data_IF_059227639536
#
_entry.id   IF_059227639536
#
_cell.length_a   1.000
_cell.length_b   1.000
_cell.length_c   1.000
_cell.angle_alpha   90.00
_cell.angle_beta   90.00
_cell.angle_gamma   90.00
#
_symmetry.space_group_name_H-M   'P 1'
#
loop_
_entity.id
_entity.type
_entity.pdbx_description
1 polymer ?
#
# COMPACT_ATOMS: atom_id res chain seq x y z
N UNK A 1 61.45 -5.82 -46.41
CA UNK A 1 60.83 -6.40 -46.42
C UNK A 1 60.33 -6.21 -45.01
N UNK A 2 58.72 -5.41 -45.02
CA UNK A 2 58.13 -4.19 -44.14
C UNK A 2 56.89 -5.06 -43.47
N UNK A 3 56.94 -5.24 -42.69
CA UNK A 3 55.58 -5.93 -41.56
C UNK A 3 54.65 -5.24 -41.52
N UNK A 4 53.75 -5.13 -41.45
CA UNK A 4 52.72 -4.39 -41.64
C UNK A 4 51.80 -5.00 -40.40
N UNK A 5 51.55 -4.31 -38.97
CA UNK A 5 50.91 -4.83 -38.04
C UNK A 5 49.90 -3.93 -38.51
N UNK A 6 48.56 -5.39 -38.30
CA UNK A 6 47.46 -4.80 -38.06
C UNK A 6 47.24 -4.68 -36.54
N UNK A 7 46.43 -3.60 -36.41
CA UNK A 7 45.79 -3.12 -35.59
C UNK A 7 44.73 -3.74 -35.03
N UNK A 8 44.74 -5.04 -34.13
CA UNK A 8 43.80 -5.81 -33.51
C UNK A 8 42.66 -4.73 -32.85
N UNK A 9 41.47 -4.78 -33.29
CA UNK A 9 40.38 -3.99 -32.92
C UNK A 9 40.14 -4.29 -31.49
N UNK A 10 40.23 -3.28 -30.77
CA UNK A 10 39.42 -3.51 -29.09
C UNK A 10 38.20 -3.71 -29.18
N UNK A 11 37.31 -4.54 -29.42
CA UNK A 11 35.98 -5.25 -28.87
C UNK A 11 35.56 -3.76 -27.78
N UNK A 12 34.90 -3.26 -27.85
CA UNK A 12 34.27 -2.08 -27.06
C UNK A 12 33.67 -3.39 -25.35
N UNK A 13 33.78 -3.05 -24.06
CA UNK A 13 33.71 -4.13 -23.52
C UNK A 13 32.14 -4.04 -23.17
N UNK A 14 32.05 -5.10 -22.98
CA UNK A 14 30.02 -5.56 -23.65
C UNK A 14 29.82 -4.69 -22.21
N UNK A 15 28.55 -3.88 -22.33
CA UNK A 15 28.05 -3.02 -21.16
C UNK A 15 27.44 -4.29 -20.16
N UNK A 16 27.42 -4.09 -19.26
CA UNK A 16 27.29 -4.99 -18.16
C UNK A 16 25.99 -5.11 -18.14
N UNK A 17 25.11 -6.21 -18.30
CA UNK A 17 23.68 -5.99 -17.91
C UNK A 17 22.93 -5.96 -16.59
N UNK A 18 23.52 -4.70 -16.51
CA UNK A 18 22.51 -4.12 -14.92
C UNK A 18 21.38 -4.47 -14.56
N UNK A 19 20.11 -4.93 -15.39
CA UNK A 19 19.17 -5.76 -14.82
C UNK A 19 19.53 -7.11 -14.08
N UNK A 20 20.18 -7.57 -14.96
CA UNK A 20 20.60 -9.08 -14.11
C UNK A 20 21.26 -9.25 -12.98
N UNK A 21 22.43 -8.07 -12.61
CA UNK A 21 22.95 -7.78 -11.73
C UNK A 21 21.58 -6.94 -10.37
N UNK A 22 21.41 -6.49 -10.37
CA UNK A 22 20.32 -5.83 -9.84
C UNK A 22 19.17 -6.79 -9.27
N UNK A 23 18.62 -7.42 -10.54
CA UNK A 23 17.74 -8.61 -10.14
C UNK A 23 18.41 -9.60 -9.00
N UNK A 24 19.67 -9.92 -9.21
CA UNK A 24 20.20 -11.05 -8.37
C UNK A 24 20.69 -10.41 -6.75
N UNK A 25 20.74 -8.61 -7.03
CA UNK A 25 21.36 -8.32 -5.38
C UNK A 25 19.89 -8.40 -4.82
N UNK A 26 18.49 -7.92 -5.61
CA UNK A 26 17.40 -7.95 -4.72
C UNK A 26 16.35 -9.07 -5.22
N UNK A 27 17.40 -10.39 -5.50
CA UNK A 27 16.64 -11.62 -5.57
C UNK A 27 15.88 -12.38 -3.95
N UNK A 28 16.46 -11.98 -3.03
CA UNK A 28 15.63 -12.44 -1.72
C UNK A 28 14.39 -11.70 -1.21
N UNK A 29 14.56 -9.96 -1.20
CA UNK A 29 13.51 -9.66 -1.28
C UNK A 29 12.61 -9.63 -2.11
N UNK A 30 12.96 -9.85 -3.47
CA UNK A 30 11.83 -10.15 -4.59
C UNK A 30 11.23 -11.80 -4.56
N UNK A 31 11.81 -12.70 -3.67
CA UNK A 31 11.40 -14.19 -3.23
C UNK A 31 10.42 -13.88 -2.46
N UNK A 32 10.77 -13.22 -1.18
CA UNK A 32 9.74 -13.02 -0.05
C UNK A 32 8.76 -12.07 -0.64
N UNK A 33 8.66 -10.98 -1.45
CA UNK A 33 7.82 -10.30 -1.64
C UNK A 33 6.78 -11.27 -2.74
N UNK A 34 7.72 -11.78 -3.29
CA UNK A 34 6.41 -12.79 -4.20
C UNK A 34 5.44 -14.07 -3.66
N UNK A 35 6.55 -14.43 -2.29
CA UNK A 35 5.67 -15.09 -1.41
C UNK A 35 4.43 -14.63 -1.14
N UNK A 36 4.42 -13.51 -0.35
CA UNK A 36 3.48 -12.73 0.76
C UNK A 36 2.37 -12.87 -0.36
N UNK A 37 2.79 -12.49 -1.78
CA UNK A 37 1.73 -11.58 -2.63
C UNK A 37 1.24 -13.04 -2.71
N UNK A 38 1.69 -13.79 -3.21
CA UNK A 38 1.27 -14.99 -3.55
C UNK A 38 0.07 -15.65 -2.33
N UNK A 39 0.60 -15.88 -1.34
CA UNK A 39 0.02 -16.38 -0.05
C UNK A 39 -1.51 -15.82 0.08
N UNK A 40 -1.06 -13.83 0.14
CA UNK A 40 -2.59 -13.28 0.27
C UNK A 40 -3.10 -13.25 -0.96
N UNK A 41 -2.94 -13.55 -2.29
CA UNK A 41 -3.77 -13.62 -3.55
C UNK A 41 -4.40 -15.41 -3.42
N UNK A 42 -3.81 -15.94 -2.68
CA UNK A 42 -4.35 -17.19 -2.76
C UNK A 42 -5.98 -17.35 -1.31
N UNK A 43 -5.03 -16.26 -0.64
CA UNK A 43 -6.47 -16.60 0.84
C UNK A 43 -7.64 -15.25 0.26
N UNK A 44 -7.41 -14.78 -0.56
CA UNK A 44 -8.68 -13.29 -1.34
C UNK A 44 -8.93 -14.63 -2.11
N UNK A 45 -8.22 -15.35 -3.05
CA UNK A 45 -9.10 -16.14 -3.84
C UNK A 45 -10.45 -17.29 -3.12
N UNK A 46 -9.50 -17.55 -1.86
CA UNK A 46 -10.55 -18.37 -1.63
C UNK A 46 -11.66 -18.06 -0.46
N UNK A 47 -11.60 -16.31 -0.27
CA UNK A 47 -12.27 -15.59 0.05
C UNK A 47 -13.45 -15.54 -0.68
N UNK A 48 -13.10 -15.00 -2.01
CA UNK A 48 -14.07 -14.77 -3.03
C UNK A 48 -14.67 -16.00 -3.70
N UNK A 49 -14.70 -17.15 -2.96
CA UNK A 49 -15.21 -17.95 -3.82
C UNK A 49 -15.64 -19.14 -2.50
N UNK A 50 -15.32 -19.97 -1.87
CA UNK A 50 -15.73 -20.90 -1.18
C UNK A 50 -15.94 -20.95 0.66
N UNK A 51 -15.37 -19.57 0.45
CA UNK A 51 -15.44 -19.31 2.41
C UNK A 51 -16.72 -18.32 2.06
N UNK A 52 -17.18 -17.24 1.36
CA UNK A 52 -18.10 -16.74 0.80
C UNK A 52 -19.48 -17.66 0.47
N UNK A 53 -19.18 -18.34 -0.02
CA UNK A 53 -20.60 -19.17 -0.72
C UNK A 53 -20.66 -20.05 0.65
N UNK A 54 -20.26 -20.64 1.62
CA UNK A 54 -20.62 -21.18 2.36
C UNK A 54 -21.05 -20.26 3.74
N UNK A 55 -20.72 -19.36 4.18
CA UNK A 55 -21.04 -17.86 4.97
C UNK A 55 -22.28 -17.34 4.20
N UNK A 56 -22.50 -17.39 3.31
CA UNK A 56 -23.87 -16.75 2.81
C UNK A 56 -25.23 -17.95 2.82
N UNK A 57 -24.60 -19.52 2.64
CA UNK A 57 -25.61 -19.92 2.79
C UNK A 57 -25.97 -20.10 4.10
N UNK A 58 -25.15 -20.04 5.03
CA UNK A 58 -25.25 -19.99 6.52
C UNK A 58 -26.18 -18.39 6.84
N UNK A 59 -26.00 -17.77 6.09
CA UNK A 59 -26.75 -16.48 6.52
C UNK A 59 -28.15 -16.94 5.75
N UNK A 60 -28.29 -17.09 4.94
CA UNK A 60 -29.64 -17.92 4.15
C UNK A 60 -30.80 -18.71 5.52
N UNK A 61 -29.72 -19.66 5.58
CA UNK A 61 -30.27 -20.06 6.82
C UNK A 61 -30.36 -19.59 8.67
N UNK A 62 -29.76 -18.63 8.59
CA UNK A 62 -30.31 -17.66 9.60
C UNK A 62 -31.54 -16.84 9.35
N UNK A 63 -31.41 -16.23 8.10
CA UNK A 63 -32.43 -15.44 7.89
C UNK A 63 -33.97 -16.06 7.17
N UNK A 64 -33.88 -17.33 7.41
CA UNK A 64 -34.78 -18.31 7.29
C UNK A 64 -35.44 -18.77 8.81
N UNK A 65 -34.91 -18.01 9.97
CA UNK A 65 -34.98 -18.66 11.48
C UNK A 65 -36.67 -17.64 11.67
N UNK A 66 -37.55 -18.33 12.10
CA UNK A 66 -38.42 -17.74 12.45
C UNK A 66 -38.17 -17.09 13.74
N UNK A 67 -38.98 -16.15 14.77
CA UNK A 67 -38.00 -15.22 15.51
C UNK A 67 -38.21 -15.84 16.73
N UNK A 68 -38.91 -16.92 17.26
CA UNK A 68 -40.23 -18.26 17.85
C UNK A 68 -39.08 -19.37 18.08
N UNK A 69 -38.37 -19.55 16.86
CA UNK A 69 -38.32 -21.63 16.58
C UNK A 69 -36.77 -21.69 17.06
N UNK A 70 -36.64 -22.74 17.81
CA UNK A 70 -35.40 -23.24 17.81
C UNK A 70 -34.63 -23.46 16.54
N UNK A 71 -33.56 -22.30 16.05
CA UNK A 71 -32.83 -22.46 14.37
C UNK A 71 -31.24 -22.85 14.74
N UNK A 72 -31.36 -24.04 13.77
CA UNK A 72 -29.76 -24.66 13.43
C UNK A 72 -29.31 -23.82 12.00
N UNK A 73 -28.45 -23.16 12.17
CA UNK A 73 -27.57 -22.31 10.96
C UNK A 73 -25.87 -23.05 11.37
N UNK A 74 -25.19 -22.72 10.18
CA UNK A 74 -23.80 -22.42 10.11
C UNK A 74 -23.10 -21.74 10.90
N UNK A 75 -23.39 -21.12 11.92
CA UNK A 75 -22.56 -19.79 12.68
C UNK A 75 -20.95 -20.27 12.20
N UNK A 76 -20.68 -21.44 12.37
CA UNK A 76 -18.90 -21.60 12.04
C UNK A 76 -18.23 -20.82 10.44
N UNK A 77 -19.01 -21.30 9.79
CA UNK A 77 -19.02 -20.94 8.40
C UNK A 77 -18.82 -18.81 8.58
N UNK A 78 -20.13 -18.29 8.98
CA UNK A 78 -20.03 -17.03 9.01
C UNK A 78 -18.72 -16.42 9.37
N UNK A 79 -18.46 -17.33 10.76
CA UNK A 79 -17.39 -16.41 11.70
C UNK A 79 -16.05 -16.38 11.14
N UNK A 80 -15.87 -17.94 10.33
CA UNK A 80 -14.79 -17.92 9.65
C UNK A 80 -14.77 -16.88 8.58
N UNK A 81 -15.73 -16.89 7.78
CA UNK A 81 -15.94 -15.42 6.67
C UNK A 81 -14.82 -14.46 7.42
N UNK A 82 -15.72 -14.55 8.46
CA UNK A 82 -15.25 -12.93 8.85
C UNK A 82 -14.33 -13.02 9.45
N UNK A 83 -13.06 -13.48 10.40
CA UNK A 83 -12.02 -13.62 10.34
C UNK A 83 -10.61 -14.09 9.22
N UNK A 84 -11.11 -14.54 8.43
CA UNK A 84 -10.24 -14.63 7.42
C UNK A 84 -10.14 -13.62 6.73
N UNK A 85 -11.68 -12.91 6.12
CA UNK A 85 -11.36 -11.14 5.98
C UNK A 85 -10.78 -10.41 6.26
N UNK A 86 -11.26 -10.50 7.62
CA UNK A 86 -10.18 -9.48 8.40
C UNK A 86 -8.50 -9.53 8.10
N UNK A 87 -8.22 -11.21 8.57
CA UNK A 87 -7.29 -11.05 8.41
C UNK A 87 -6.43 -10.61 7.16
N UNK A 88 -6.84 -10.72 5.92
CA UNK A 88 -6.36 -10.43 4.59
C UNK A 88 -6.54 -9.25 3.98
N UNK A 89 -7.68 -8.03 5.26
CA UNK A 89 -7.71 -6.51 5.16
C UNK A 89 -6.54 -6.22 5.24
N UNK A 90 -6.07 -6.27 6.85
CA UNK A 90 -5.25 -6.15 7.73
C UNK A 90 -3.48 -6.86 7.09
N UNK A 91 -3.37 -8.03 6.38
CA UNK A 91 -1.79 -8.51 5.92
C UNK A 91 -1.61 -7.37 4.66
N UNK A 92 -3.07 -6.92 3.72
CA UNK A 92 -2.97 -5.91 3.10
C UNK A 92 -2.36 -3.87 3.21
N UNK A 93 -3.52 -4.15 4.40
CA UNK A 93 -2.68 -2.80 5.17
C UNK A 93 -1.48 -2.75 5.68
N UNK A 94 -1.35 -3.99 6.27
CA UNK A 94 0.75 -3.61 6.27
C UNK A 94 1.71 -3.33 5.69
N UNK A 95 1.01 -3.69 4.09
CA UNK A 95 2.13 -3.48 3.09
C UNK A 95 3.03 -2.28 3.22
N UNK A 96 2.14 -1.16 2.96
CA UNK A 96 3.00 0.12 3.54
C UNK A 96 3.93 -0.01 4.45
N UNK A 97 3.69 -0.20 5.52
CA UNK A 97 4.50 -0.61 6.42
C UNK A 97 6.01 -1.42 6.63
N UNK A 98 5.79 -2.86 5.80
CA UNK A 98 6.53 -3.57 6.02
C UNK A 98 7.42 -3.37 4.82
N UNK A 99 7.05 -2.76 3.94
CA UNK A 99 7.80 -1.82 2.33
C UNK A 99 8.36 -0.57 3.11
N UNK A 100 7.76 -0.10 3.73
CA UNK A 100 8.66 1.39 4.79
C UNK A 100 9.91 0.60 5.69
N UNK A 101 9.58 -0.45 6.50
CA UNK A 101 10.46 -0.85 7.34
C UNK A 101 11.72 -1.63 6.41
N UNK A 102 11.40 -2.66 5.37
CA UNK A 102 12.63 -2.80 4.36
C UNK A 102 13.40 -2.19 3.48
N UNK A 103 12.52 -0.90 3.43
CA UNK A 103 13.51 0.01 2.53
C UNK A 103 14.34 0.80 3.38
N UNK A 104 13.89 1.54 4.51
CA UNK A 104 14.70 2.01 5.79
C UNK A 104 15.69 0.87 5.83
N UNK A 105 15.51 0.02 6.76
CA UNK A 105 16.28 -0.86 7.24
C UNK A 105 17.44 -1.45 6.07
N UNK A 106 17.01 -2.29 5.56
CA UNK A 106 17.69 -3.27 4.67
C UNK A 106 18.07 -2.51 3.25
N UNK A 107 17.33 -1.93 2.47
CA UNK A 107 17.77 -1.17 1.31
C UNK A 107 18.70 0.13 1.35
N UNK A 108 18.32 0.71 2.20
CA UNK A 108 19.10 1.60 2.24
C UNK A 108 20.10 1.93 3.91
N UNK A 109 19.74 1.89 4.69
CA UNK A 109 20.07 1.60 5.65
C UNK A 109 21.65 1.23 5.84
N UNK A 110 21.04 0.04 5.87
CA UNK A 110 22.08 -0.99 5.70
C UNK A 110 23.57 -0.73 4.97
N UNK A 111 23.06 -0.46 3.41
CA UNK A 111 24.02 0.30 2.75
C UNK A 111 25.27 1.33 3.35
N UNK A 112 24.56 2.24 3.28
CA UNK A 112 25.26 3.41 4.48
C UNK A 112 26.11 3.03 5.90
N UNK A 113 25.45 2.40 6.52
CA UNK A 113 26.11 1.86 7.59
C UNK A 113 27.26 0.95 7.29
N UNK A 114 27.21 0.13 6.76
CA UNK A 114 28.05 -0.76 5.75
C UNK A 114 28.99 0.28 5.07
N UNK A 115 28.95 1.67 4.31
CA UNK A 115 29.78 1.94 3.27
C UNK A 115 30.10 1.49 2.27
N UNK A 116 29.20 0.43 2.07
CA UNK A 116 29.26 -0.62 0.41
C UNK A 116 28.85 0.91 -0.62
N UNK A 117 27.54 1.50 -0.34
CA UNK A 117 27.41 3.11 -0.70
C UNK A 117 28.57 3.76 -1.30
N UNK A 118 28.99 4.11 -0.56
CA UNK A 118 30.17 4.66 -1.08
C UNK A 118 31.61 3.76 -1.81
N UNK A 119 31.53 2.57 -1.73
CA UNK A 119 32.65 2.17 -2.48
C UNK A 119 31.80 2.00 -4.02
N UNK A 120 30.39 1.82 -4.25
CA UNK A 120 29.49 2.02 -5.14
C UNK A 120 29.97 3.28 -5.87
N UNK A 121 29.72 4.43 -5.65
CA UNK A 121 30.10 5.87 -5.81
C UNK A 121 31.35 5.52 -6.32
N UNK A 122 32.50 5.52 -5.66
CA UNK A 122 33.85 5.34 -6.09
C UNK A 122 34.07 4.43 -7.07
N UNK A 123 33.50 3.79 -7.77
CA UNK A 123 34.13 2.42 -8.51
C UNK A 123 33.45 2.87 -9.82
N UNK A 124 31.99 3.26 -9.94
CA UNK A 124 31.09 3.75 -11.06
C UNK A 124 30.21 3.66 -11.37
N UNK A 125 29.32 4.30 -10.20
CA UNK A 125 28.14 4.77 -10.33
C UNK A 125 27.91 6.47 -9.68
N UNK A 126 26.84 6.77 -10.35
CA UNK A 126 26.92 8.12 -9.61
C UNK A 126 26.03 8.02 -8.38
N UNK A 127 25.99 9.09 -7.48
CA UNK A 127 24.93 8.47 -6.31
C UNK A 127 23.47 8.49 -6.72
N UNK A 128 22.99 9.88 -7.43
CA UNK A 128 22.08 9.85 -8.44
C UNK A 128 21.19 8.28 -8.99
N UNK A 129 22.03 7.89 -10.24
CA UNK A 129 22.20 6.85 -10.55
C UNK A 129 22.05 5.06 -9.57
N UNK A 130 22.47 5.17 -8.58
CA UNK A 130 22.64 4.67 -7.59
C UNK A 130 21.01 4.43 -6.75
N UNK A 131 20.60 5.66 -6.43
CA UNK A 131 19.31 5.88 -5.75
C UNK A 131 18.03 5.10 -6.85
N UNK A 132 18.04 5.89 -8.11
CA UNK A 132 17.31 5.79 -8.73
C UNK A 132 16.66 4.09 -9.09
N UNK A 133 17.79 3.72 -9.01
CA UNK A 133 17.95 2.68 -9.77
C UNK A 133 17.62 1.61 -8.09
N UNK A 134 17.70 1.84 -7.17
CA UNK A 134 17.42 1.13 -5.63
C UNK A 134 15.80 1.54 -5.34
N UNK A 135 15.17 2.66 -6.15
CA UNK A 135 14.01 3.10 -6.08
C UNK A 135 12.73 2.32 -6.81
N UNK A 136 13.47 2.42 -8.23
CA UNK A 136 12.94 2.13 -9.64
C UNK A 136 12.40 0.55 -9.51
N UNK A 137 13.45 -0.48 -8.89
CA UNK A 137 12.91 -2.32 -9.18
C UNK A 137 11.75 -2.18 -8.08
N UNK A 138 12.41 -1.86 -6.90
CA UNK A 138 11.01 -2.07 -5.89
C UNK A 138 9.82 -1.40 -6.12
N UNK A 139 10.00 -0.26 -6.57
CA UNK A 139 8.43 0.98 -7.13
C UNK A 139 7.92 -0.24 -8.03
N UNK A 140 8.58 -0.79 -9.22
CA UNK A 140 7.50 -1.30 -10.46
C UNK A 140 7.19 -2.94 -9.49
N UNK A 141 7.79 -3.79 -8.45
CA UNK A 141 7.70 -4.88 -8.14
C UNK A 141 6.06 -4.29 -6.84
N UNK A 142 6.08 -3.55 -6.37
CA UNK A 142 5.24 -3.20 -5.37
C UNK A 142 4.07 -2.61 -6.08
N UNK A 143 4.05 -1.75 -7.28
CA UNK A 143 3.47 -1.10 -8.08
C UNK A 143 2.32 -2.63 -8.43
N UNK A 144 2.90 -3.80 -8.75
CA UNK A 144 2.52 -4.73 -9.42
C UNK A 144 1.93 -5.77 -8.62
N UNK A 145 1.96 -5.99 -7.23
CA UNK A 145 2.10 -7.07 -6.01
C UNK A 145 0.85 -6.05 -5.80
N UNK A 146 0.90 -4.79 -4.88
CA UNK A 146 0.28 -4.13 -4.07
C UNK A 146 -1.19 -3.76 -4.85
N UNK A 147 -1.03 -3.78 -6.37
CA UNK A 147 -2.23 -3.60 -7.13
C UNK A 147 -3.13 -4.83 -7.44
N UNK A 148 -2.41 -6.07 -7.71
CA UNK A 148 -3.42 -7.22 -7.93
C UNK A 148 -3.88 -7.54 -6.17
N UNK A 149 -3.33 -7.19 -5.61
CA UNK A 149 -3.56 -7.53 -4.26
C UNK A 149 -5.08 -7.01 -3.68
N UNK A 150 -4.99 -5.40 -4.39
CA UNK A 150 -6.14 -4.66 -4.55
C UNK A 150 -7.43 -5.15 -5.05
N UNK A 151 -7.08 -5.49 -6.30
CA UNK A 151 -8.32 -5.82 -7.16
C UNK A 151 -8.74 -7.26 -6.90
N UNK A 152 -8.01 -8.27 -6.38
CA UNK A 152 -8.72 -9.40 -4.89
C UNK A 152 -9.19 -9.03 -4.27
N UNK A 153 -9.03 -8.28 -3.84
CA UNK A 153 -9.53 -7.59 -2.25
C UNK A 153 -11.01 -7.13 -2.47
N UNK A 154 -10.57 -6.23 -3.86
CA UNK A 154 -11.98 -5.70 -4.16
C UNK A 154 -13.65 -6.56 -4.80
N UNK A 155 -12.35 -7.84 -5.48
CA UNK A 155 -13.19 -8.82 -5.86
C UNK A 155 -13.60 -9.70 -4.51
N UNK A 156 -13.32 -9.59 -3.28
CA UNK A 156 -13.53 -10.75 -2.64
C UNK A 156 -14.53 -10.11 -1.87
N UNK A 157 -14.49 -8.47 -1.28
CA UNK A 157 -15.00 -7.81 -0.88
C UNK A 157 -16.72 -8.04 -1.04
N UNK A 158 -17.20 -7.68 -2.98
CA UNK A 158 -17.89 -7.47 -3.79
C UNK A 158 -18.68 -9.09 -3.60
N UNK A 159 -18.05 -10.02 -3.77
CA UNK A 159 -18.94 -11.57 -3.39
C UNK A 159 -19.81 -11.47 -2.20
N UNK A 160 -19.13 -10.54 -1.45
CA UNK A 160 -19.61 -10.81 0.23
C UNK A 160 -21.06 -9.91 0.22
N UNK A 161 -21.30 -8.57 -0.62
CA UNK A 161 -22.01 -7.87 -0.56
C UNK A 161 -23.53 -8.41 -0.79
N UNK A 162 -24.54 -7.86 -0.40
CA UNK A 162 -26.06 -8.04 -0.72
C UNK A 162 -26.62 -9.63 -0.45
N UNK A 163 -24.98 -10.66 0.11
CA UNK A 163 -25.05 -12.04 0.21
C UNK A 163 -25.01 -12.52 1.60
N UNK A 164 -24.32 -11.42 2.37
CA UNK A 164 -23.62 -11.54 3.79
C UNK A 164 -24.32 -10.20 4.25
N UNK A 165 -25.25 -10.27 5.46
CA UNK A 165 -25.73 -8.71 5.73
C UNK A 165 -24.65 -7.95 6.79
N UNK A 166 -23.55 -9.06 7.18
CA UNK A 166 -22.53 -8.40 8.14
C UNK A 166 -21.56 -8.37 7.24
N UNK A 167 -21.38 -7.84 5.91
CA UNK A 167 -20.28 -7.33 4.92
C UNK A 167 -19.89 -6.56 5.06
N UNK A 168 -18.70 -5.94 5.64
CA UNK A 168 -17.98 -4.87 5.67
C UNK A 168 -18.24 -3.93 4.61
N UNK A 169 -18.78 -2.60 5.06
CA UNK A 169 -19.05 -1.30 4.35
C UNK A 169 -17.85 -0.83 3.52
N UNK A 170 -17.76 -0.04 2.74
CA UNK A 170 -16.97 0.30 1.82
C UNK A 170 -16.31 1.32 2.31
N UNK A 171 -16.92 2.24 3.20
CA UNK A 171 -16.11 3.40 4.27
C UNK A 171 -15.56 2.74 5.41
N UNK A 172 -15.96 1.52 5.56
CA UNK A 172 -14.57 1.20 6.60
C UNK A 172 -13.28 1.22 6.49
N UNK A 173 -12.52 1.79 7.71
CA UNK A 173 -11.15 2.26 7.24
C UNK A 173 -10.18 1.98 6.41
N UNK A 174 -9.99 0.45 6.95
CA UNK A 174 -9.52 -0.35 6.22
C UNK A 174 -9.78 -1.13 4.67
N UNK A 175 -10.94 -1.48 4.81
CA UNK A 175 -11.93 -1.66 3.94
C UNK A 175 -11.75 -0.86 2.29
N UNK A 176 -11.86 0.74 2.53
CA UNK A 176 -11.63 1.65 1.79
C UNK A 176 -10.12 1.65 1.39
N UNK A 177 -9.62 1.56 2.26
CA UNK A 177 -7.76 1.62 1.74
C UNK A 177 -7.51 0.63 0.79
N UNK A 178 -7.77 -0.70 1.22
CA UNK A 178 -7.66 -1.98 0.31
C UNK A 178 -8.07 -2.02 -0.76
N UNK A 179 -9.84 -1.64 -1.09
CA UNK A 179 -10.22 -1.99 -2.12
C UNK A 179 -10.39 -1.50 -3.48
N UNK A 180 -8.72 -0.58 -3.41
CA UNK A 180 -8.97 0.89 -4.32
C UNK A 180 -6.98 0.67 -4.85
N UNK A 181 -6.91 1.44 -5.68
CA UNK A 181 -5.53 2.17 -5.83
C UNK A 181 -4.86 3.10 -4.71
N UNK A 182 -5.71 3.06 -3.59
CA UNK A 182 -5.27 4.02 -2.62
C UNK A 182 -3.89 3.57 -1.74
N UNK A 183 -4.58 2.27 -1.73
CA UNK A 183 -3.00 1.15 -0.97
C UNK A 183 -2.14 1.05 -2.03
N UNK A 184 -1.91 0.88 -3.52
CA UNK A 184 -0.93 1.25 -4.00
C UNK A 184 0.21 2.51 -3.50
N UNK A 185 -0.74 3.53 -4.20
CA UNK A 185 0.30 4.58 -3.28
C UNK A 185 0.89 4.92 -1.97
N UNK A 186 -0.21 4.61 -0.72
CA UNK A 186 0.76 4.06 -0.09
C UNK A 186 1.91 3.49 0.64
N UNK A 187 1.89 2.21 0.01
CA UNK A 187 2.69 1.30 -0.48
C UNK A 187 4.07 1.77 -1.33
N UNK A 188 3.71 2.54 -1.96
CA UNK A 188 4.89 3.66 -2.78
C UNK A 188 4.96 4.87 -1.61
N UNK A 189 4.37 5.45 -0.91
CA UNK A 189 4.88 6.25 0.33
C UNK A 189 5.64 5.46 1.08
N UNK A 190 5.40 4.25 1.76
CA UNK A 190 6.30 3.50 2.27
C UNK A 190 7.16 3.53 1.78
N UNK A 191 8.14 3.03 0.49
CA UNK A 191 9.24 2.93 -0.16
C UNK A 191 10.04 4.19 -0.22
N UNK A 192 9.07 5.44 -0.29
CA UNK A 192 9.98 6.98 -0.34
C UNK A 192 9.80 7.45 1.33
N UNK A 193 9.22 6.82 2.47
CA UNK A 193 9.88 6.88 3.91
C UNK A 193 10.37 6.44 4.02
N UNK A 194 10.77 4.96 3.83
CA UNK A 194 11.56 4.26 4.30
C UNK A 194 13.10 4.59 3.61
N UNK A 195 13.40 5.23 2.75
CA UNK A 195 14.49 5.32 1.94
C UNK A 195 14.93 7.04 2.75
N UNK A 196 13.81 8.02 2.52
CA UNK A 196 14.19 8.69 3.40
C UNK A 196 14.75 8.62 4.25
N UNK A 197 14.35 7.62 5.71
CA UNK A 197 14.38 7.74 6.85
C UNK A 197 16.12 7.03 6.81
N UNK A 198 16.79 5.98 5.77
CA UNK A 198 17.63 5.51 5.63
C UNK A 198 18.86 6.32 5.29
N UNK A 199 18.57 7.22 4.20
CA UNK A 199 19.51 8.48 3.94
C UNK A 199 19.73 9.36 5.38
N UNK A 200 18.32 9.97 5.78
CA UNK A 200 18.80 10.65 6.81
C UNK A 200 19.41 10.20 8.27
N UNK A 201 19.10 8.94 8.75
CA UNK A 201 20.03 8.45 9.85
C UNK A 201 21.27 7.55 9.60
N UNK A 202 20.78 6.61 8.26
CA UNK A 202 22.12 6.17 7.22
C UNK A 202 22.91 5.01 8.63
N UNK A 203 21.60 4.16 9.53
CA UNK A 203 22.01 3.00 10.72
C UNK A 203 20.22 2.57 10.91
N UNK A 204 20.64 1.12 10.35
CA UNK A 204 19.39 0.14 10.30
C UNK A 204 18.78 0.44 11.22
N UNK A 205 18.78 0.07 12.58
CA UNK A 205 17.95 0.11 13.10
C UNK A 205 16.41 1.39 13.74
N UNK A 206 17.46 2.34 13.95
CA UNK A 206 17.05 4.11 14.19
C UNK A 206 15.81 4.55 12.62
N UNK A 207 16.53 3.75 11.15
CA UNK A 207 16.06 4.25 9.47
C UNK A 207 14.78 3.73 9.64
N UNK A 208 14.77 2.28 10.23
CA UNK A 208 13.12 1.05 10.63
C UNK A 208 12.16 2.20 11.45
N UNK A 209 12.81 2.58 12.45
CA UNK A 209 11.58 3.20 13.80
C UNK A 209 11.16 4.15 12.62
N UNK A 210 12.03 5.42 12.20
CA UNK A 210 11.74 6.54 11.98
C UNK A 210 10.80 6.00 10.43
N UNK A 211 10.97 5.36 9.44
CA UNK A 211 10.25 4.83 8.58
C UNK A 211 8.74 4.45 9.16
N UNK A 212 8.35 3.77 9.85
CA UNK A 212 7.25 3.24 10.51
C UNK A 212 6.71 4.85 10.68
N UNK A 213 7.49 5.26 11.53
CA UNK A 213 6.64 6.48 11.93
C UNK A 213 6.13 7.54 10.58
N UNK A 214 6.88 7.65 10.24
CA UNK A 214 7.00 8.82 8.71
C UNK A 214 5.68 7.75 8.00
N UNK A 215 5.90 6.59 7.24
CA UNK A 215 4.56 5.98 6.82
C UNK A 215 3.44 6.04 7.90
N UNK A 216 3.31 5.63 9.29
CA UNK A 216 2.11 6.12 10.22
C UNK A 216 1.70 7.50 9.67
N UNK A 217 2.37 8.54 9.70
CA UNK A 217 1.77 10.20 9.62
C UNK A 217 1.62 10.15 8.59
N UNK A 218 1.84 9.52 7.48
CA UNK A 218 1.29 9.38 5.71
C UNK A 218 -0.21 8.67 6.00
N UNK A 219 -0.60 7.60 6.43
CA UNK A 219 -1.49 7.01 6.96
C UNK A 219 -2.47 7.91 7.72
N UNK A 220 -2.33 8.25 8.87
CA UNK A 220 -2.94 9.17 9.45
C UNK A 220 -3.31 10.58 9.35
N UNK A 221 -2.43 11.21 8.88
CA UNK A 221 -3.39 12.02 7.37
C UNK A 221 -3.86 11.81 6.18
N UNK A 222 -3.40 10.83 5.42
CA UNK A 222 -4.76 10.58 4.54
C UNK A 222 -6.24 10.22 5.28
N UNK A 223 -5.96 9.64 6.31
CA UNK A 223 -7.42 9.15 6.94
C UNK A 223 -8.05 10.56 7.54
N UNK A 224 -6.78 11.57 8.36
CA UNK A 224 -7.68 12.56 8.53
C UNK A 224 -8.57 13.46 7.70
N UNK A 225 -8.22 13.23 6.52
CA UNK A 225 -8.38 14.24 4.98
C UNK A 225 -9.21 13.73 4.45
N UNK A 226 -9.86 12.45 4.65
CA UNK A 226 -10.16 11.48 3.79
C UNK A 226 -11.80 12.30 3.52
N UNK A 227 -12.52 12.58 4.99
CA UNK A 227 -13.70 12.67 4.86
C UNK A 227 -14.21 14.40 3.70
N UNK A 228 -13.23 15.37 4.03
CA UNK A 228 -13.03 16.61 3.49
C UNK A 228 -12.41 16.46 1.46
N UNK A 229 -12.00 15.39 1.28
CA UNK A 229 -11.51 15.44 0.04
C UNK A 229 -12.43 15.12 -1.21
N UNK A 230 -13.79 15.30 -0.95
CA UNK A 230 -14.99 15.41 -1.66
C UNK A 230 -16.20 16.41 -1.42
N UNK A 231 -16.87 16.98 -1.80
CA UNK A 231 -18.32 17.58 -0.79
C UNK A 231 -19.12 16.11 -0.71
N UNK A 232 -19.36 17.12 0.63
CA UNK A 232 -20.81 15.73 1.24
C UNK A 232 -22.43 16.06 0.64
N UNK A 233 -22.86 15.47 0.92
CA UNK A 233 -24.40 15.67 0.51
C UNK A 233 -25.18 15.98 2.07
N UNK A 234 -25.80 16.91 2.03
CA UNK A 234 -26.63 17.41 3.52
C UNK A 234 -28.09 16.82 3.57
N UNK A 235 -28.69 16.12 4.17
CA UNK A 235 -30.12 16.25 4.74
C UNK A 235 -30.61 16.89 6.08
N UNK A 236 -31.63 17.57 6.14
CA UNK A 236 -32.01 18.19 7.05
C UNK A 236 -33.68 17.39 7.25
N UNK A 237 -33.97 17.31 8.46
CA UNK A 237 -35.39 17.05 9.16
C UNK A 237 -35.67 16.84 10.01
N UNK A 238 -36.94 17.03 10.51
CA UNK A 238 -37.41 16.74 11.87
C UNK A 238 -37.21 16.06 12.45
N UNK A 239 -36.86 15.74 13.80
CA UNK A 239 -36.68 14.45 14.73
C UNK A 239 -35.14 13.88 14.05
N UNK A 240 -34.75 12.98 14.87
CA UNK A 240 -33.87 11.63 14.81
C UNK A 240 -33.73 11.23 13.22
N UNK A 241 -33.02 10.87 12.42
CA UNK A 241 -32.42 10.04 11.22
C UNK A 241 -31.33 9.74 11.19
N UNK A 242 -31.13 8.33 10.59
CA UNK A 242 -29.76 8.04 9.98
C UNK A 242 -29.51 8.65 8.65
N UNK A 243 -28.30 8.71 8.05
CA UNK A 243 -27.83 8.75 6.50
C UNK A 243 -28.67 7.14 5.61
N UNK A 244 -28.85 7.37 4.51
CA UNK A 244 -28.71 6.39 3.82
C UNK A 244 -28.31 5.00 3.76
N UNK A 245 -28.80 4.19 4.02
CA UNK A 245 -27.88 2.49 3.84
C UNK A 245 -26.87 2.74 2.46
N UNK A 246 -25.95 1.99 3.18
CA UNK A 246 -24.79 2.13 2.34
C UNK A 246 -23.94 3.15 2.09
N UNK A 247 -24.34 4.67 2.86
CA UNK A 247 -23.86 5.69 3.40
C UNK A 247 -22.74 5.95 4.19
N UNK A 248 -21.77 6.57 4.00
CA UNK A 248 -20.97 6.80 4.98
C UNK A 248 -21.39 8.23 5.53
N UNK A 249 -21.98 8.05 7.21
CA UNK A 249 -21.97 9.07 7.48
C UNK A 249 -20.64 9.98 7.94
N UNK A 250 -20.68 11.26 7.72
CA UNK A 250 -19.46 12.42 8.40
C UNK A 250 -19.71 12.91 9.40
N UNK A 251 -20.78 13.27 9.78
CA UNK A 251 -21.14 14.35 11.04
C UNK A 251 -23.26 14.23 10.86
N UNK A 252 -23.40 14.36 12.23
CA UNK A 252 -24.74 14.30 12.26
C UNK A 252 -25.15 14.99 13.62
N UNK A 253 -26.14 15.82 14.04
CA UNK A 253 -26.45 16.84 14.91
C UNK A 253 -27.97 17.55 15.14
N UNK A 254 -28.22 18.19 16.29
CA UNK A 254 -29.12 18.79 16.28
C UNK A 254 -29.05 20.29 16.08
N UNK A 255 -29.34 20.95 15.33
CA UNK A 255 -29.54 22.76 14.97
C UNK A 255 -31.10 23.21 15.06
N UNK A 256 -31.64 24.29 15.79
CA UNK A 256 -32.84 25.11 15.53
C UNK A 256 -33.39 23.84 15.83
N UNK A 257 -33.63 22.82 16.37
CA UNK A 257 -34.92 21.66 16.32
C UNK A 257 -34.88 20.87 14.74
N UNK A 258 -33.49 20.70 14.22
CA UNK A 258 -34.17 20.13 13.34
C UNK A 258 -32.72 19.38 13.21
N UNK A 259 -32.63 17.68 12.49
CA UNK A 259 -31.59 17.16 12.42
C UNK A 259 -31.08 17.45 11.27
N UNK A 260 -29.47 17.29 11.47
CA UNK A 260 -28.84 17.69 10.05
C UNK A 260 -27.80 16.29 9.88
N UNK A 261 -28.18 15.85 9.05
CA UNK A 261 -27.11 14.31 8.57
C UNK A 261 -25.97 15.28 7.42
N UNK A 262 -24.59 14.57 7.45
CA UNK A 262 -23.62 15.09 6.26
C UNK A 262 -23.38 13.68 5.86
N UNK A 263 -23.28 13.48 4.80
CA UNK A 263 -22.63 11.93 4.03
C UNK A 263 -22.32 11.61 2.66
N UNK A 264 -21.28 10.58 2.72
CA UNK A 264 -20.51 10.41 1.41
C UNK A 264 -21.78 8.97 1.08
N UNK A 265 -22.36 8.82 -0.21
CA UNK A 265 -22.84 7.99 -0.60
C UNK A 265 -22.30 6.90 -1.45
N UNK A 266 -22.39 5.81 -1.64
CA UNK A 266 -21.87 5.10 -2.19
C UNK A 266 -20.83 5.31 -3.76
N UNK A 267 -21.57 6.10 -4.38
CA UNK A 267 -21.15 7.23 -5.69
C UNK A 267 -20.22 7.45 -5.69
N UNK A 268 -20.15 8.65 -4.71
CA UNK A 268 -18.73 8.77 -4.01
C UNK A 268 -17.56 8.06 -3.83
N UNK A 269 -17.53 6.86 -3.73
CA UNK A 269 -16.93 6.01 -3.69
C UNK A 269 -15.65 6.29 -4.33
N UNK A 270 -15.64 6.03 -5.81
CA UNK A 270 -14.25 6.42 -6.95
C UNK A 270 -13.94 7.63 -6.79
N UNK A 271 -14.41 9.00 -6.72
CA UNK A 271 -14.05 10.29 -6.44
C UNK A 271 -13.42 10.31 -5.22
N UNK A 272 -13.87 9.75 -4.33
CA UNK A 272 -12.83 9.57 -3.02
C UNK A 272 -11.54 9.08 -3.01
N UNK A 273 -11.88 7.70 -3.48
CA UNK A 273 -10.53 6.81 -4.18
C UNK A 273 -9.12 7.43 -4.62
N UNK A 274 -9.83 7.89 -6.03
CA UNK A 274 -9.05 8.62 -6.99
C UNK A 274 -8.26 10.34 -6.44
N UNK A 275 -8.84 10.67 -5.41
CA UNK A 275 -8.83 12.06 -5.06
C UNK A 275 -7.43 11.61 -3.78
N UNK A 276 -8.04 10.94 -2.93
CA UNK A 276 -7.19 10.33 -1.73
C UNK A 276 -5.54 9.51 -2.54
N UNK A 277 -5.71 8.83 -3.84
CA UNK A 277 -4.57 8.31 -4.71
C UNK A 277 -3.73 9.32 -4.88
N UNK A 278 -4.04 10.32 -5.41
CA UNK A 278 -3.54 11.52 -6.18
C UNK A 278 -2.90 12.31 -5.04
N UNK A 279 -3.33 12.34 -3.85
CA UNK A 279 -2.77 13.30 -2.49
C UNK A 279 -1.81 12.54 -2.16
N UNK A 280 -2.15 11.08 -2.04
CA UNK A 280 -0.69 10.91 -1.53
C UNK A 280 0.33 10.19 -2.46
N UNK A 281 0.23 10.42 -3.85
CA UNK A 281 0.65 10.28 -4.81
C UNK A 281 1.86 11.22 -4.42
N UNK A 282 1.32 12.30 -4.70
CA UNK A 282 1.73 13.78 -4.41
C UNK A 282 2.83 13.64 -3.51
N UNK A 283 2.25 13.33 -2.63
CA UNK A 283 2.84 13.19 -1.29
C UNK A 283 4.44 12.28 -1.26
N UNK A 284 4.35 11.36 -1.91
CA UNK A 284 5.01 10.38 -2.46
C UNK A 284 6.39 10.86 -3.39
N UNK A 285 5.87 11.85 -4.33
CA UNK A 285 6.97 12.26 -5.31
C UNK A 285 7.70 13.02 -4.60
N UNK A 286 6.96 14.06 -3.31
CA UNK A 286 7.71 15.19 -2.57
C UNK A 286 8.89 14.42 -1.55
N UNK A 287 8.19 13.23 -1.16
CA UNK A 287 9.32 12.51 -0.17
C UNK A 287 10.43 12.10 -0.92
N UNK A 288 10.23 11.52 -2.20
CA UNK A 288 10.85 11.38 -3.37
C UNK A 288 11.94 12.11 -3.50
N UNK A 289 11.23 13.42 -3.87
CA UNK A 289 12.28 14.34 -4.12
C UNK A 289 13.10 14.61 -3.26
N UNK A 290 12.60 14.50 -1.80
CA UNK A 290 13.04 14.90 -0.84
C UNK A 290 14.75 13.79 -0.51
N UNK A 291 14.32 12.52 -0.60
CA UNK A 291 15.66 11.33 -1.10
C UNK A 291 16.88 12.32 -1.67
N UNK A 292 16.28 12.54 -2.78
CA UNK A 292 16.85 13.02 -3.90
C UNK A 292 18.27 14.38 -3.50
N UNK A 293 17.27 15.27 -2.77
CA UNK A 293 18.00 16.78 -2.19
C UNK A 293 18.98 16.21 -0.96
N UNK A 294 18.44 14.92 -0.28
CA UNK A 294 19.46 14.84 1.06
C UNK A 294 20.89 13.79 0.37
N UNK A 295 20.43 12.99 -0.85
CA UNK A 295 21.44 12.11 -1.29
C UNK A 295 22.89 13.52 -1.42
N UNK A 296 22.24 14.48 -2.45
CA UNK A 296 22.81 15.46 -3.29
C UNK A 296 23.75 16.13 -1.76
N UNK A 297 23.16 16.52 -0.58
CA UNK A 297 23.44 17.47 0.26
C UNK A 297 24.61 16.47 0.98
N UNK A 298 24.59 14.95 1.29
CA UNK A 298 25.36 14.22 1.52
C UNK A 298 27.17 14.09 0.89
N UNK A 299 26.36 14.18 -0.67
CA UNK A 299 27.44 13.85 -1.43
C UNK A 299 28.42 14.87 -1.95
N UNK A 300 27.75 16.34 -1.94
CA UNK A 300 28.43 17.95 -1.77
C UNK A 300 28.97 18.23 -1.13
N UNK A 301 29.05 17.39 0.32
CA UNK A 301 30.35 17.86 1.71
C UNK A 301 31.30 17.36 1.05
N UNK A 302 31.29 16.06 0.81
CA UNK A 302 32.70 15.26 -0.19
C UNK A 302 33.53 15.44 -1.16
N UNK A 303 33.27 16.56 -2.03
CA UNK A 303 34.28 16.96 -2.85
C UNK A 303 35.33 17.71 -2.00
N UNK A 304 36.56 16.92 -2.08
CA UNK A 304 37.68 18.30 -1.85
C UNK A 304 37.60 19.56 -2.55
N UNK A 305 37.61 20.60 -1.99
CA UNK A 305 37.47 22.14 -2.46
C UNK A 305 39.42 22.39 -3.21
#
# INVERSE_FOLDING_TARGET
MTTTMTAGGLSAPARPRLTRWLLRLHRPALCVWTALVLAAAALLLLLHGPLTDAAAEGWRQYNHCAFNASCTYDQKAILRYKDWYNYATLTVCALPFLVAAWAGGALIGRELESGTARLAWAQSSTPVRWLTVRLAVPAVAVTVGAGLLAWLHQLAWSAGQGRIDTAQQWYVLFTFHTNGPTIVALTLAGLATGALAGLLLRRTLPALGLALLLTGAVCVTTQALLPHLWPTLGRTGPGYFSSPSGSWQVSGGEIADQYHVTYHPYSHYWPLQLTTTALVLAMTALLTLACFLVLRRLTGKTAPR
#
